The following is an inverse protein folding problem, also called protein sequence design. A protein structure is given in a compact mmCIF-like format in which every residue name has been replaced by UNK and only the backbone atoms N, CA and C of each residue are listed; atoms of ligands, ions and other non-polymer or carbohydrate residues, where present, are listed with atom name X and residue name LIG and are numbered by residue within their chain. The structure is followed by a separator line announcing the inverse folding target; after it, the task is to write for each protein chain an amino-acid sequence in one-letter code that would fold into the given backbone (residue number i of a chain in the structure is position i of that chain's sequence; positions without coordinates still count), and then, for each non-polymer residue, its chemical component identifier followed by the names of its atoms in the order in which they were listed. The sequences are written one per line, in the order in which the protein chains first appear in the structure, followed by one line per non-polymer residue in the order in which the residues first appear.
data_IF_640361899851
#
_entry.id   IF_640361899851
#
_cell.length_a   1.000
_cell.length_b   1.000
_cell.length_c   1.000
_cell.angle_alpha   90.00
_cell.angle_beta   90.00
_cell.angle_gamma   90.00
#
_symmetry.space_group_name_H-M   'P 1'
#
loop_
_entity.id
_entity.type
_entity.pdbx_description
1 polymer ?
#
# COMPACT_ATOMS: atom_id res chain seq x y z
N UNK A 1 -32.66 -9.52 29.55
CA UNK A 1 -31.55 -9.55 29.23
C UNK A 1 -30.87 -10.99 28.88
N UNK A 2 -30.53 -10.79 27.55
CA UNK A 2 -29.86 -11.54 26.71
C UNK A 2 -29.86 -11.77 25.39
N UNK A 3 -29.04 -10.62 24.67
CA UNK A 3 -29.03 -10.47 23.30
C UNK A 3 -27.68 -11.32 22.79
N UNK A 4 -28.09 -12.53 22.41
CA UNK A 4 -26.21 -13.48 21.91
C UNK A 4 -25.96 -12.99 20.65
N UNK A 5 -24.84 -12.11 21.02
CA UNK A 5 -24.05 -11.56 19.34
C UNK A 5 -22.86 -12.34 19.17
N UNK A 6 -23.70 -13.09 18.59
CA UNK A 6 -21.99 -13.32 17.46
C UNK A 6 -21.13 -12.08 17.21
N UNK A 7 -20.32 -11.83 17.37
CA UNK A 7 -19.58 -10.98 16.93
C UNK A 7 -18.49 -12.22 16.25
N UNK A 8 -18.89 -12.66 15.10
CA UNK A 8 -17.63 -13.09 14.15
C UNK A 8 -17.76 -12.03 13.27
N UNK A 9 -16.08 -11.74 12.39
CA UNK A 9 -15.75 -10.88 11.47
C UNK A 9 -16.08 -9.33 11.09
N UNK A 10 -15.27 -8.81 11.11
CA UNK A 10 -15.07 -6.93 10.95
C UNK A 10 -14.29 -6.71 12.09
N UNK A 11 -12.97 -6.81 12.40
CA UNK A 11 -12.04 -5.97 12.71
C UNK A 11 -10.63 -5.85 12.56
N UNK A 12 -10.70 -5.43 11.14
CA UNK A 12 -9.46 -4.96 10.33
C UNK A 12 -9.95 -4.49 9.01
N UNK A 13 -10.74 -3.40 9.25
CA UNK A 13 -11.18 -2.15 8.28
C UNK A 13 -11.54 -1.21 8.56
N UNK A 14 -10.97 -0.80 10.16
CA UNK A 14 -11.23 -0.22 11.39
C UNK A 14 -11.26 0.98 12.07
N UNK A 15 -9.28 1.01 11.60
CA UNK A 15 -8.19 1.75 12.44
C UNK A 15 -7.63 2.69 11.27
N UNK A 16 -8.33 3.10 10.49
CA UNK A 16 -7.66 4.48 9.48
C UNK A 16 -8.32 5.65 10.19
N UNK A 17 -7.54 6.60 10.53
CA UNK A 17 -8.67 7.69 11.21
C UNK A 17 -8.58 8.43 9.74
N UNK A 18 -9.67 9.12 9.59
CA UNK A 18 -10.28 9.59 8.54
C UNK A 18 -9.71 10.99 8.53
N UNK A 19 -8.32 11.11 8.30
CA UNK A 19 -7.33 12.50 8.24
C UNK A 19 -7.75 12.17 6.82
N UNK A 20 -8.71 13.54 6.85
CA UNK A 20 -8.70 13.97 4.95
C UNK A 20 -7.24 14.73 4.83
N UNK A 21 -6.53 14.73 2.98
CA UNK A 21 -6.01 15.97 2.84
C UNK A 21 -5.53 14.43 1.43
N UNK A 22 -6.10 15.31 -0.26
CA UNK A 22 -5.51 15.13 -1.25
C UNK A 22 -5.97 13.46 -1.58
N UNK A 23 -6.95 13.36 -1.81
CA UNK A 23 -7.01 11.98 -3.27
C UNK A 23 -7.52 13.33 -4.22
N UNK A 24 -6.19 14.21 -5.24
CA UNK A 24 -6.72 14.75 -6.26
C UNK A 24 -7.12 13.63 -7.52
N UNK A 25 -7.87 14.43 -8.11
CA UNK A 25 -8.81 13.97 -9.25
C UNK A 25 -8.16 12.24 -9.74
N UNK A 26 -8.89 11.36 -9.89
CA UNK A 26 -8.60 9.90 -10.27
C UNK A 26 -8.29 10.33 -11.25
N UNK A 27 -6.99 9.78 -12.50
CA UNK A 27 -6.75 9.99 -13.53
C UNK A 27 -6.83 8.82 -14.12
N UNK A 28 -6.75 8.57 -15.37
CA UNK A 28 -6.76 7.45 -16.35
C UNK A 28 -5.13 7.16 -16.87
N UNK A 29 -4.64 6.43 -16.99
CA UNK A 29 -3.09 6.28 -17.58
C UNK A 29 -2.93 6.19 -18.81
N UNK A 30 -2.26 6.55 -19.42
CA UNK A 30 -2.06 6.41 -20.92
C UNK A 30 -1.92 4.74 -21.03
N UNK A 31 -2.03 4.08 -22.09
CA UNK A 31 -1.20 2.67 -22.57
C UNK A 31 0.11 2.34 -22.37
N UNK A 32 0.97 3.37 -22.71
CA UNK A 32 2.56 3.52 -22.49
C UNK A 32 3.11 3.22 -21.00
N UNK A 33 2.04 3.55 -19.67
CA UNK A 33 2.58 3.70 -18.23
C UNK A 33 1.42 2.99 -17.86
N UNK A 34 1.07 1.64 -18.53
CA UNK A 34 0.14 0.33 -18.28
C UNK A 34 1.29 -0.40 -17.05
N UNK A 35 2.79 -0.59 -17.70
CA UNK A 35 3.60 -1.31 -17.03
C UNK A 35 3.77 -0.37 -16.15
N UNK A 36 4.25 0.68 -15.60
CA UNK A 36 4.56 1.74 -14.53
C UNK A 36 3.32 1.17 -13.48
N UNK A 37 1.98 1.36 -14.05
CA UNK A 37 1.21 0.98 -13.08
C UNK A 37 1.27 -0.46 -12.41
N UNK A 38 1.23 -1.37 -13.54
CA UNK A 38 1.65 -2.51 -13.18
C UNK A 38 2.77 -2.83 -12.14
N UNK A 39 3.86 -2.03 -11.75
CA UNK A 39 5.06 -2.31 -11.73
C UNK A 39 4.73 -1.75 -9.77
N UNK A 40 3.71 -0.67 -9.93
CA UNK A 40 3.72 -0.30 -8.85
C UNK A 40 2.37 -1.65 -8.30
N UNK A 41 1.25 -2.31 -8.65
CA UNK A 41 0.36 -3.11 -8.04
C UNK A 41 1.21 -4.37 -7.94
N UNK A 42 2.22 -4.90 -8.68
CA UNK A 42 3.23 -5.92 -8.02
C UNK A 42 3.60 -5.60 -6.79
N UNK A 43 4.70 -4.73 -6.72
CA UNK A 43 5.21 -4.18 -6.00
C UNK A 43 4.38 -4.37 -4.27
N UNK A 44 3.17 -3.76 -4.34
CA UNK A 44 1.78 -3.57 -3.28
C UNK A 44 1.41 -5.25 -3.46
N UNK A 45 1.20 -5.71 -3.92
CA UNK A 45 0.70 -7.18 -3.98
C UNK A 45 1.79 -8.04 -3.10
N UNK A 46 3.27 -7.35 -3.39
CA UNK A 46 4.24 -8.61 -3.13
C UNK A 46 4.73 -8.18 -1.72
N UNK A 47 4.21 -6.71 -1.18
CA UNK A 47 4.29 -6.42 0.53
C UNK A 47 2.98 -7.17 0.87
N UNK A 48 2.05 -7.25 0.47
CA UNK A 48 1.01 -7.59 0.97
C UNK A 48 0.89 -8.77 1.86
N UNK A 49 1.65 -9.74 0.63
CA UNK A 49 1.80 -11.47 0.41
C UNK A 49 3.15 -11.38 1.91
N UNK A 50 3.83 -10.21 2.02
CA UNK A 50 5.08 -10.07 3.03
C UNK A 50 4.49 -10.10 4.30
N UNK A 51 3.70 -8.75 4.20
CA UNK A 51 2.76 -8.79 5.43
C UNK A 51 1.73 -9.92 5.97
N UNK A 52 1.51 -10.61 5.04
CA UNK A 52 0.78 -11.73 5.14
C UNK A 52 1.65 -12.95 5.68
N UNK A 53 2.85 -13.23 5.35
CA UNK A 53 3.60 -14.20 6.24
C UNK A 53 4.08 -14.06 7.44
N UNK A 54 4.16 -12.32 7.52
CA UNK A 54 5.04 -11.72 9.05
C UNK A 54 3.44 -11.79 9.71
N UNK A 55 2.26 -11.78 9.59
CA UNK A 55 1.09 -12.00 10.36
C UNK A 55 0.88 -13.57 10.69
N UNK A 56 1.33 -14.49 10.14
CA UNK A 56 1.71 -15.74 10.72
C UNK A 56 2.41 -15.91 11.21
N UNK A 57 3.40 -15.41 11.63
CA UNK A 57 4.44 -15.63 12.98
C UNK A 57 3.91 -14.88 13.92
N UNK A 58 3.85 -15.18 15.41
CA UNK A 58 3.78 -14.33 16.44
C UNK A 58 4.97 -13.06 16.33
N UNK A 59 5.50 -12.62 15.58
CA UNK A 59 6.59 -11.82 15.28
C UNK A 59 5.85 -10.67 15.57
N UNK A 60 6.70 -9.17 15.96
CA UNK A 60 6.17 -8.09 15.82
C UNK A 60 6.04 -7.47 13.91
N UNK A 61 4.73 -7.52 13.67
CA UNK A 61 4.75 -6.78 11.97
C UNK A 61 5.64 -6.32 11.27
N UNK A 62 5.86 -5.12 12.10
CA UNK A 62 7.17 -4.52 11.42
C UNK A 62 8.37 -4.86 11.42
N UNK A 63 8.84 -5.19 12.74
CA UNK A 63 9.99 -6.67 12.57
C UNK A 63 10.27 -7.44 11.65
N UNK A 64 9.28 -8.26 11.04
CA UNK A 64 9.15 -9.24 10.02
C UNK A 64 9.49 -8.34 9.10
N UNK A 65 8.65 -7.25 8.65
CA UNK A 65 8.52 -6.85 7.32
C UNK A 65 9.88 -6.31 7.01
N UNK A 66 10.55 -5.90 7.89
CA UNK A 66 11.77 -5.10 7.85
C UNK A 66 13.12 -5.94 7.95
N UNK A 67 12.78 -7.50 7.99
CA UNK A 67 13.96 -8.71 7.42
C UNK A 67 13.01 -8.83 6.16
N UNK A 68 12.11 -8.97 5.56
CA UNK A 68 11.64 -8.83 4.16
C UNK A 68 11.24 -7.66 3.64
N UNK A 69 13.06 -7.18 3.73
CA UNK A 69 13.75 -5.78 3.12
C UNK A 69 13.59 -5.45 1.03
N UNK A 70 13.31 -7.19 1.12
CA UNK A 70 13.21 -7.49 -0.44
C UNK A 70 11.65 -6.77 -1.21
N UNK A 71 10.29 -6.99 -0.16
CA UNK A 71 9.04 -6.84 -0.84
C UNK A 71 8.90 -5.35 -0.71
N UNK A 72 9.39 -4.60 0.85
CA UNK A 72 9.15 -3.26 0.91
C UNK A 72 10.62 -2.75 -0.60
N UNK A 73 11.41 -2.73 -0.40
CA UNK A 73 12.66 -2.44 -1.73
C UNK A 73 11.64 -2.72 -3.31
N UNK A 74 11.45 -3.91 -3.29
CA UNK A 74 10.21 -3.78 -4.49
C UNK A 74 9.32 -2.13 -5.05
N UNK A 75 8.84 -2.56 -3.62
CA UNK A 75 7.32 -1.61 -3.56
C UNK A 75 8.13 -0.05 -3.78
N UNK A 76 8.91 -0.09 -2.99
CA UNK A 76 9.50 1.56 -2.89
C UNK A 76 10.39 1.84 -4.61
N UNK A 77 10.98 1.12 -4.84
CA UNK A 77 11.62 1.33 -6.32
C UNK A 77 10.84 1.40 -7.30
N UNK A 78 9.77 0.81 -7.49
CA UNK A 78 8.47 0.71 -8.53
C UNK A 78 7.90 1.99 -8.50
N UNK A 79 7.29 2.23 -7.08
CA UNK A 79 6.98 4.15 -7.04
C UNK A 79 7.56 5.04 -7.26
N UNK A 80 8.94 4.99 -7.00
CA UNK A 80 10.21 6.10 -7.42
C UNK A 80 9.84 5.91 -8.74
N UNK A 81 10.35 5.09 -9.61
CA UNK A 81 10.59 4.92 -11.13
C UNK A 81 8.95 5.31 -11.42
N UNK A 82 7.85 5.20 -11.21
CA UNK A 82 6.87 5.85 -11.51
C UNK A 82 6.92 7.41 -11.64
N UNK A 83 6.90 7.91 -10.40
CA UNK A 83 6.88 9.07 -10.39
C UNK A 83 7.99 9.48 -10.79
N UNK A 84 9.00 9.43 -10.95
CA UNK A 84 10.29 9.55 -11.83
C UNK A 84 10.09 9.89 -13.31
N UNK A 85 8.93 9.29 -13.98
CA UNK A 85 8.90 9.09 -14.98
C UNK A 85 7.33 10.16 -15.79
N UNK A 86 6.60 10.08 -14.35
CA UNK A 86 5.06 10.42 -14.42
C UNK A 86 5.11 11.04 -13.47
N UNK A 87 5.52 12.53 -13.13
CA UNK A 87 5.87 13.13 -11.34
C UNK A 87 3.90 13.58 -11.61
N UNK A 88 3.09 13.49 -12.60
CA UNK A 88 2.04 14.00 -12.38
C UNK A 88 1.03 12.89 -11.41
N UNK A 89 1.51 12.24 -11.40
CA UNK A 89 1.35 10.98 -10.43
C UNK A 89 1.24 11.42 -8.78
N UNK A 90 2.24 12.21 -8.74
CA UNK A 90 2.15 12.78 -7.09
C UNK A 90 0.69 13.44 -7.06
N UNK A 91 0.62 12.40 -5.93
CA UNK A 91 -0.59 13.41 -5.17
C UNK A 91 -2.24 13.13 -5.94
N UNK A 92 -2.35 12.06 -6.67
CA UNK A 92 -3.29 11.61 -7.51
C UNK A 92 -3.97 10.13 -6.76
N UNK A 93 -5.32 10.03 -7.30
CA UNK A 93 -5.41 8.48 -7.30
C UNK A 93 -5.34 8.08 -8.87
N UNK A 94 -4.58 7.08 -9.61
CA UNK A 94 -4.73 6.14 -10.62
C UNK A 94 -5.43 5.30 -10.66
N UNK A 95 -6.61 5.13 -11.73
CA UNK A 95 -7.76 3.98 -11.93
C UNK A 95 -7.23 2.99 -13.27
N UNK A 96 -7.11 1.89 -13.39
CA UNK A 96 -6.41 1.26 -14.49
C UNK A 96 -7.76 -0.03 -14.06
N UNK A 97 -7.88 -0.53 -14.82
CA UNK A 97 -8.36 -2.25 -15.20
C UNK A 97 -9.24 -2.76 -14.16
N UNK A 98 -9.91 -2.00 -12.79
CA UNK A 98 -10.83 -2.44 -11.93
C UNK A 98 -9.59 -2.45 -11.35
N UNK A 99 -8.18 -1.76 -10.95
CA UNK A 99 -7.84 -1.70 -9.46
C UNK A 99 -7.31 0.16 -9.37
N UNK A 100 -7.39 0.37 -8.20
CA UNK A 100 -7.07 1.90 -7.91
C UNK A 100 -6.01 1.84 -6.99
N UNK A 101 -5.01 2.62 -7.29
CA UNK A 101 -3.98 3.12 -6.63
C UNK A 101 -4.05 4.46 -5.93
N UNK A 102 -3.81 4.35 -4.53
CA UNK A 102 -3.65 5.94 -4.08
C UNK A 102 -2.49 6.32 -3.76
N UNK A 103 -1.65 6.82 -5.12
CA UNK A 103 -0.34 7.94 -4.95
C UNK A 103 -0.06 7.74 -3.16
N UNK A 104 -0.35 9.13 -2.33
CA UNK A 104 -0.19 9.86 -1.44
C UNK A 104 -0.34 8.55 -0.18
N UNK A 105 -1.13 7.72 -0.17
CA UNK A 105 -1.35 6.46 0.26
C UNK A 105 -0.63 5.43 0.73
N UNK A 106 0.08 5.17 -0.27
CA UNK A 106 1.39 4.21 -0.59
C UNK A 106 2.56 5.00 -0.68
N UNK A 107 2.85 6.35 -1.08
CA UNK A 107 4.02 6.58 -0.28
C UNK A 107 4.09 7.00 1.10
N UNK A 108 3.26 7.46 1.75
CA UNK A 108 2.98 6.92 3.03
C UNK A 108 3.02 5.89 3.61
N UNK A 109 3.07 4.85 3.20
CA UNK A 109 2.64 3.28 3.76
C UNK A 109 4.17 2.90 3.38
N UNK A 110 5.36 2.93 2.55
CA UNK A 110 6.70 2.79 2.57
C UNK A 110 7.31 3.71 3.33
N UNK A 111 7.21 5.12 3.25
CA UNK A 111 8.12 5.79 4.49
C UNK A 111 7.55 5.17 5.99
N UNK A 112 6.37 5.24 6.26
CA UNK A 112 6.35 4.69 8.00
C UNK A 112 6.80 3.05 8.14
N UNK A 113 6.90 2.65 7.25
CA UNK A 113 7.35 1.35 7.30
C UNK A 113 9.06 1.21 7.37
N UNK A 114 9.44 2.09 6.40
CA UNK A 114 10.96 2.39 6.48
C UNK A 114 11.44 2.97 7.73
N UNK A 115 10.70 3.93 8.19
CA UNK A 115 10.65 4.85 9.21
C UNK A 115 10.88 3.88 10.76
N UNK A 116 10.14 2.49 10.64
CA UNK A 116 10.40 1.22 11.38
C UNK A 116 11.59 0.62 11.48
N UNK A 117 12.10 0.52 10.27
CA UNK A 117 13.20 -0.29 9.74
C UNK A 117 14.44 0.56 10.45
N UNK A 118 14.38 1.77 11.28
CA UNK A 118 15.99 2.32 11.24
C UNK A 118 16.33 2.68 9.85
N UNK A 119 15.98 3.29 8.67
CA UNK A 119 16.25 4.01 7.82
C UNK A 119 16.05 5.28 7.41
#
# INVERSE_FOLDING_TARGET
MNLNLRFSLIFLIGLLPAVGSSANETIQIKNKDIPLFQGINDGLSSLMDAAGKCRSTDSNLYKCLCAESKALKKMDSALRKALDKNPEWKGQTIYHDGVTLQIPSLEKQVEDVRKQCGS
#
